data_IF_209842626696
#
_entry.id   IF_209842626696
#
_cell.length_a   1.000
_cell.length_b   1.000
_cell.length_c   1.000
_cell.angle_alpha   90.00
_cell.angle_beta   90.00
_cell.angle_gamma   90.00
#
_symmetry.space_group_name_H-M   'P 1'
#
loop_
_entity.id
_entity.type
_entity.pdbx_description
1 polymer ?
#
# COMPACT_ATOMS: atom_id res chain seq x y z
N UNK A 1 5.75 21.61 -32.58
CA UNK A 1 4.34 20.76 -32.32
C UNK A 1 4.58 19.41 -31.63
N UNK A 2 5.42 18.69 -31.14
CA UNK A 2 6.00 17.23 -30.41
C UNK A 2 4.56 16.82 -30.63
N UNK A 3 4.50 16.03 -31.19
CA UNK A 3 3.07 14.85 -31.27
C UNK A 3 3.91 13.76 -30.20
N UNK A 4 3.01 14.36 -28.55
CA UNK A 4 3.18 13.03 -27.70
C UNK A 4 2.93 11.62 -28.21
N UNK A 5 4.19 10.64 -27.97
CA UNK A 5 3.63 9.03 -28.06
C UNK A 5 3.43 8.56 -26.83
N UNK A 6 1.57 8.46 -26.88
CA UNK A 6 0.50 8.60 -25.88
C UNK A 6 -0.17 6.87 -25.81
N UNK A 7 0.24 6.00 -25.24
CA UNK A 7 -0.32 4.36 -25.49
C UNK A 7 -1.85 4.73 -24.58
N UNK A 8 -2.56 4.49 -25.63
CA UNK A 8 -4.19 4.91 -25.08
C UNK A 8 -4.61 3.27 -25.28
N UNK A 9 -4.20 2.38 -25.82
CA UNK A 9 -5.11 0.70 -25.77
C UNK A 9 -4.32 -0.30 -26.36
N UNK A 10 -2.88 -0.27 -25.82
CA UNK A 10 -2.21 -1.67 -26.19
C UNK A 10 -2.11 -2.19 -25.15
N UNK A 11 -2.58 -3.82 -24.56
CA UNK A 11 -1.73 -4.38 -23.38
C UNK A 11 -0.64 -3.93 -22.84
N UNK A 12 -1.12 -3.00 -21.52
CA UNK A 12 -0.52 -1.97 -20.52
C UNK A 12 0.97 -2.98 -19.94
N UNK A 13 2.13 -2.96 -20.46
CA UNK A 13 3.36 -3.60 -20.88
C UNK A 13 4.52 -2.36 -20.67
N UNK A 14 5.39 -2.70 -20.22
CA UNK A 14 6.67 -2.44 -20.06
C UNK A 14 7.17 -1.97 -21.54
N UNK A 15 7.10 -2.80 -22.39
CA UNK A 15 7.26 -2.34 -23.35
C UNK A 15 6.60 -1.53 -24.22
N UNK A 16 5.17 -1.12 -24.08
CA UNK A 16 4.64 -0.49 -24.76
C UNK A 16 4.64 1.00 -23.84
N UNK A 17 5.07 0.96 -22.54
CA UNK A 17 5.02 2.18 -21.81
C UNK A 17 6.59 2.82 -22.44
N UNK A 18 7.14 2.13 -22.59
CA UNK A 18 9.26 2.43 -22.94
C UNK A 18 9.80 2.12 -21.28
N UNK A 19 9.03 1.75 -20.38
CA UNK A 19 9.55 1.99 -19.24
C UNK A 19 10.16 0.88 -18.57
N UNK A 20 11.40 1.05 -18.04
CA UNK A 20 11.74 0.14 -17.63
C UNK A 20 11.40 -0.88 -16.05
N UNK A 21 11.26 -1.99 -15.60
CA UNK A 21 10.87 -2.41 -13.84
C UNK A 21 11.78 -2.27 -13.38
N UNK A 22 11.06 -2.21 -12.17
CA UNK A 22 11.69 -1.39 -11.05
C UNK A 22 10.94 0.17 -11.00
N UNK A 23 10.11 0.96 -11.81
CA UNK A 23 9.75 2.27 -12.19
C UNK A 23 9.03 2.67 -10.99
N UNK A 24 9.12 3.60 -10.73
CA UNK A 24 7.88 4.60 -9.67
C UNK A 24 6.59 4.91 -10.76
N UNK A 25 5.56 4.78 -10.29
CA UNK A 25 4.16 5.15 -11.15
C UNK A 25 4.00 6.18 -10.07
N UNK A 26 3.97 7.95 -10.64
CA UNK A 26 3.24 8.49 -10.04
C UNK A 26 1.59 8.80 -11.04
N UNK A 27 0.94 9.07 -9.92
CA UNK A 27 -0.17 9.27 -9.78
C UNK A 27 -0.92 10.51 -10.32
N UNK A 28 -2.06 10.90 -11.38
CA UNK A 28 -2.03 12.34 -11.55
C UNK A 28 -3.65 12.31 -11.54
N UNK A 29 -4.34 13.12 -11.30
CA UNK A 29 -5.63 13.22 -11.31
C UNK A 29 -6.18 14.45 -11.61
N UNK A 30 -5.35 15.67 -11.13
CA UNK A 30 -5.89 17.10 -11.14
C UNK A 30 -4.78 18.44 -11.73
N UNK A 31 -4.48 18.90 -12.67
CA UNK A 31 -3.93 19.78 -12.92
C UNK A 31 -3.65 20.67 -11.69
N UNK A 32 -4.15 20.84 -11.22
CA UNK A 32 -4.51 22.29 -9.87
C UNK A 32 -3.51 21.90 -8.73
N UNK A 33 -3.28 20.16 -8.50
CA UNK A 33 -2.46 19.89 -7.69
C UNK A 33 -1.46 19.09 -8.14
N UNK A 34 -0.32 19.52 -8.36
CA UNK A 34 0.67 18.68 -8.81
C UNK A 34 2.47 18.67 -7.99
N UNK A 35 2.01 18.83 -6.78
CA UNK A 35 2.99 19.14 -5.64
C UNK A 35 3.74 17.69 -5.44
N UNK A 36 3.03 16.93 -5.43
CA UNK A 36 3.01 15.46 -5.13
C UNK A 36 4.34 14.78 -6.45
N UNK A 37 3.53 15.32 -7.66
CA UNK A 37 4.36 15.78 -9.24
C UNK A 37 6.00 16.05 -9.10
N UNK A 38 5.55 17.28 -8.12
CA UNK A 38 7.44 18.12 -8.01
C UNK A 38 8.12 17.24 -7.04
N UNK A 39 7.61 16.72 -6.11
CA UNK A 39 8.28 15.90 -5.02
C UNK A 39 8.60 14.19 -5.71
N UNK A 40 7.47 13.63 -6.62
CA UNK A 40 7.98 12.54 -7.42
C UNK A 40 9.61 12.97 -7.87
N UNK A 41 9.48 14.33 -8.82
CA UNK A 41 10.50 14.19 -9.37
C UNK A 41 11.94 14.89 -8.43
N UNK A 42 11.48 15.47 -7.39
CA UNK A 42 13.16 15.51 -6.76
C UNK A 42 13.21 14.71 -6.37
N UNK A 43 13.05 13.70 -5.87
CA UNK A 43 12.87 12.30 -4.76
C UNK A 43 13.55 10.95 -5.57
N UNK A 44 12.81 11.18 -7.26
CA UNK A 44 13.27 10.25 -8.16
C UNK A 44 14.66 10.73 -8.84
N UNK A 45 15.44 9.68 -9.36
CA UNK A 45 16.62 9.48 -10.00
C UNK A 45 15.47 9.11 -11.54
N UNK A 46 15.50 9.97 -12.20
CA UNK A 46 14.94 9.28 -13.39
C UNK A 46 15.92 8.47 -14.70
N UNK A 47 17.09 9.07 -14.47
CA UNK A 47 18.27 8.38 -14.93
C UNK A 47 18.62 7.13 -14.70
N UNK A 48 17.96 6.19 -13.50
CA UNK A 48 18.22 5.13 -12.89
C UNK A 48 16.88 4.58 -12.59
N UNK A 49 16.22 5.26 -12.28
CA UNK A 49 14.11 4.81 -12.57
C UNK A 49 13.82 5.61 -13.52
N UNK A 50 12.78 4.66 -14.19
CA UNK A 50 11.78 5.51 -15.13
C UNK A 50 10.52 6.33 -13.89
N UNK A 51 10.16 7.36 -14.14
CA UNK A 51 9.10 7.96 -13.36
C UNK A 51 7.98 8.30 -14.90
N UNK A 52 6.88 6.61 -14.70
CA UNK A 52 5.83 7.01 -14.99
C UNK A 52 4.71 7.52 -14.29
N UNK A 53 3.92 8.59 -15.36
CA UNK A 53 3.27 9.85 -14.67
C UNK A 53 1.37 9.21 -15.09
N UNK A 54 0.78 8.21 -14.26
CA UNK A 54 -0.44 8.06 -14.91
C UNK A 54 -1.33 9.08 -14.52
N UNK A 55 -2.43 8.71 -15.49
CA UNK A 55 -4.00 9.06 -14.94
C UNK A 55 -5.41 8.05 -15.36
N UNK A 56 -5.94 7.95 -14.92
CA UNK A 56 -6.95 6.91 -15.43
C UNK A 56 -8.47 8.15 -15.58
N UNK A 57 -8.60 7.21 -17.01
CA UNK A 57 -9.90 7.82 -17.57
C UNK A 57 -11.00 7.30 -16.91
N UNK A 58 -11.79 7.39 -16.14
CA UNK A 58 -13.01 7.04 -15.76
C UNK A 58 -14.07 6.93 -16.82
N UNK A 59 -14.16 5.77 -17.42
CA UNK A 59 -15.37 5.13 -17.79
C UNK A 59 -16.63 4.92 -17.23
N UNK A 60 -17.76 6.73 -17.76
CA UNK A 60 -19.53 6.07 -17.40
C UNK A 60 -19.90 5.48 -18.76
N UNK A 61 -20.51 4.70 -17.72
CA UNK A 61 -21.31 3.25 -18.62
C UNK A 61 -22.49 4.33 -19.84
N UNK A 62 -22.95 3.77 -20.24
CA UNK A 62 -24.27 3.94 -21.58
C UNK A 62 -25.60 4.32 -20.53
N UNK A 63 -25.72 6.05 -19.88
CA UNK A 63 -26.28 6.59 -19.66
C UNK A 63 -26.86 7.46 -20.52
N UNK A 64 -27.64 7.06 -22.14
CA UNK A 64 -27.58 8.00 -22.85
C UNK A 64 -28.04 7.09 -23.78
N UNK A 65 -29.28 6.80 -24.66
CA UNK A 65 -29.05 6.02 -25.95
C UNK A 65 -28.28 6.74 -27.40
N UNK A 66 -27.18 7.01 -27.30
CA UNK A 66 -26.19 7.68 -28.67
C UNK A 66 -25.58 6.50 -28.77
N UNK A 67 -25.71 5.78 -29.41
CA UNK A 67 -25.05 4.65 -30.67
C UNK A 67 -24.28 6.06 -31.26
N UNK A 68 -22.61 5.57 -31.27
CA UNK A 68 -21.76 7.13 -32.05
C UNK A 68 -21.22 7.64 -31.58
N UNK A 69 -20.36 7.30 -29.96
CA UNK A 69 -18.97 8.03 -30.18
C UNK A 69 -17.99 7.52 -29.91
N UNK A 70 -17.18 7.26 -31.44
CA UNK A 70 -16.12 7.04 -32.12
C UNK A 70 -14.97 7.20 -30.98
N UNK A 71 -14.24 5.68 -30.54
CA UNK A 71 -13.01 5.16 -29.74
C UNK A 71 -11.85 6.12 -29.91
N UNK A 72 -12.22 7.48 -31.09
CA UNK A 72 -11.18 7.72 -31.46
C UNK A 72 -10.78 9.39 -30.54
N UNK A 73 -11.80 9.45 -29.53
CA UNK A 73 -11.42 10.76 -28.86
C UNK A 73 -10.82 10.05 -26.78
N UNK A 74 -10.57 9.24 -26.82
CA UNK A 74 -10.07 8.23 -25.78
C UNK A 74 -8.95 9.20 -25.07
N UNK A 75 -8.76 10.60 -25.37
CA UNK A 75 -7.87 11.26 -24.88
C UNK A 75 -8.72 13.08 -24.60
N UNK A 76 -9.52 13.43 -24.05
CA UNK A 76 -10.12 14.42 -23.36
C UNK A 76 -8.91 15.40 -23.61
N UNK A 77 -9.36 16.55 -24.16
CA UNK A 77 -8.57 18.16 -24.33
C UNK A 77 -7.82 18.29 -22.39
N UNK A 78 -8.47 17.63 -21.15
CA UNK A 78 -8.23 17.90 -20.11
C UNK A 78 -6.97 16.82 -20.07
N UNK A 79 -6.92 15.78 -20.26
CA UNK A 79 -5.60 14.64 -19.75
C UNK A 79 -4.68 15.65 -21.07
N UNK A 80 -4.30 15.75 -22.39
CA UNK A 80 -3.82 16.64 -22.67
C UNK A 80 -3.19 17.90 -21.78
N UNK A 81 -4.11 18.75 -21.54
CA UNK A 81 -3.67 20.18 -20.48
C UNK A 81 -3.20 19.81 -19.46
N UNK A 82 -3.54 18.50 -18.24
CA UNK A 82 -2.65 17.66 -17.69
C UNK A 82 -1.59 17.43 -17.30
N UNK A 83 -1.25 16.98 -18.81
CA UNK A 83 0.14 16.06 -19.26
C UNK A 83 0.82 17.46 -19.74
N UNK A 84 0.23 18.66 -20.06
CA UNK A 84 1.17 19.81 -20.67
C UNK A 84 1.71 20.02 -19.28
N UNK A 85 1.24 20.26 -18.37
CA UNK A 85 1.90 20.56 -16.65
C UNK A 85 2.27 20.05 -16.31
N UNK A 86 2.32 18.59 -16.33
CA UNK A 86 3.45 17.82 -15.85
C UNK A 86 4.97 17.81 -16.63
N UNK A 87 4.75 17.63 -17.92
CA UNK A 87 5.92 17.76 -19.05
C UNK A 87 6.84 19.11 -18.44
N UNK A 88 5.99 20.47 -18.28
CA UNK A 88 6.46 21.85 -17.99
C UNK A 88 7.73 21.50 -16.83
N UNK A 89 6.94 20.55 -15.67
CA UNK A 89 7.42 20.44 -14.17
C UNK A 89 8.75 19.55 -14.57
N UNK A 90 8.37 18.46 -14.97
CA UNK A 90 9.95 17.43 -15.78
C UNK A 90 11.08 18.15 -16.08
N UNK A 91 10.63 19.18 -17.12
CA UNK A 91 11.54 19.60 -17.95
C UNK A 91 12.01 20.76 -17.11
N UNK A 92 11.29 21.51 -16.50
CA UNK A 92 11.63 22.38 -15.54
C UNK A 92 12.89 22.03 -14.67
N UNK A 93 12.59 20.32 -14.06
CA UNK A 93 13.43 19.47 -13.26
C UNK A 93 14.55 19.35 -13.76
N UNK A 94 14.93 19.17 -15.43
CA UNK A 94 15.74 18.30 -16.09
C UNK A 94 15.57 17.00 -15.96
N UNK A 95 13.92 16.85 -16.06
CA UNK A 95 14.34 15.45 -15.95
C UNK A 95 12.91 14.54 -17.08
N UNK A 96 13.10 13.05 -17.42
CA UNK A 96 11.95 12.54 -18.49
C UNK A 96 10.86 11.82 -17.37
N UNK A 97 9.86 11.48 -18.34
CA UNK A 97 9.04 11.00 -17.82
C UNK A 97 8.43 10.63 -18.72
N UNK A 98 7.73 9.02 -18.31
CA UNK A 98 6.37 8.57 -19.53
C UNK A 98 5.26 8.66 -19.02
N UNK A 99 4.70 8.74 -20.38
CA UNK A 99 3.24 9.25 -19.73
C UNK A 99 2.18 8.31 -20.09
N UNK A 100 0.78 8.27 -18.83
CA UNK A 100 0.22 7.26 -19.01
C UNK A 100 -1.37 7.52 -19.15
N UNK A 101 -2.28 7.31 -19.65
CA UNK A 101 -3.55 7.04 -19.26
C UNK A 101 -3.85 5.81 -19.77
N UNK A 102 -5.06 5.66 -18.19
CA UNK A 102 -5.57 4.27 -17.90
C UNK A 102 -7.28 4.15 -17.91
N UNK A 103 -7.82 3.98 -19.50
CA UNK A 103 -9.20 3.44 -19.06
C UNK A 103 -10.09 2.80 -18.22
N UNK A 104 -10.70 3.28 -17.55
CA UNK A 104 -11.50 2.08 -16.61
C UNK A 104 -12.06 2.44 -15.40
N UNK A 105 -13.33 1.27 -15.11
CA UNK A 105 -14.16 2.10 -14.02
C UNK A 105 -13.63 2.01 -12.74
N UNK A 106 -13.04 1.15 -12.22
CA UNK A 106 -12.55 1.29 -11.04
C UNK A 106 -11.04 1.45 -11.12
N UNK A 107 -10.39 3.00 -10.34
CA UNK A 107 -9.62 3.58 -10.38
C UNK A 107 -8.60 2.89 -9.76
N UNK A 108 -8.84 2.12 -8.72
CA UNK A 108 -7.79 1.31 -7.63
C UNK A 108 -7.09 0.39 -8.25
N UNK A 109 -8.26 -0.71 -8.76
CA UNK A 109 -7.70 -1.57 -9.52
C UNK A 109 -6.98 -1.43 -10.90
N UNK A 110 -7.30 0.02 -11.56
CA UNK A 110 -6.61 0.21 -12.65
C UNK A 110 -5.17 0.45 -12.38
N UNK A 111 -5.10 1.11 -11.14
CA UNK A 111 -3.54 1.60 -10.58
C UNK A 111 -2.69 0.59 -10.44
N UNK A 112 -3.49 -0.61 -9.45
CA UNK A 112 -2.94 -1.87 -8.86
C UNK A 112 -2.13 -2.87 -9.78
N UNK A 113 -3.59 -2.94 -10.93
CA UNK A 113 -2.94 -3.96 -12.36
C UNK A 113 -1.92 -3.30 -13.11
N UNK A 114 -1.64 -1.96 -13.26
CA UNK A 114 -0.94 -0.63 -13.64
C UNK A 114 0.33 -1.24 -13.36
N UNK A 115 0.46 -1.11 -12.18
CA UNK A 115 1.35 -1.21 -11.04
C UNK A 115 2.57 -2.37 -11.51
N UNK A 116 1.38 -3.39 -11.14
CA UNK A 116 1.79 -5.04 -11.12
C UNK A 116 2.66 -5.42 -12.95
N UNK A 117 1.76 -4.98 -13.87
CA UNK A 117 2.34 -4.95 -14.75
C UNK A 117 3.54 -4.08 -15.62
N UNK A 118 3.28 -3.27 -15.06
CA UNK A 118 4.63 -2.59 -15.00
C UNK A 118 6.14 -3.14 -13.90
N UNK A 119 5.76 -3.54 -12.74
CA UNK A 119 6.57 -3.83 -12.08
C UNK A 119 7.00 -2.95 -11.80
N UNK A 120 6.15 -2.18 -10.66
CA UNK A 120 6.70 -0.86 -10.32
C UNK A 120 7.16 -1.49 -9.09
N UNK A 121 7.80 -0.84 -8.43
CA UNK A 121 8.23 -0.56 -6.99
C UNK A 121 7.72 0.46 -6.20
N UNK A 122 7.14 1.63 -6.71
CA UNK A 122 6.72 2.92 -6.13
C UNK A 122 5.34 3.10 -6.62
N UNK A 123 4.59 3.32 -5.65
CA UNK A 123 3.60 4.19 -6.63
C UNK A 123 3.42 5.61 -5.63
N UNK A 124 3.18 6.61 -6.58
CA UNK A 124 3.35 8.10 -5.57
C UNK A 124 1.90 8.37 -6.07
N UNK A 125 1.02 8.80 -4.69
CA UNK A 125 0.05 9.99 -5.33
C UNK A 125 -0.01 10.97 -4.33
N UNK A 126 -0.70 12.11 -4.65
CA UNK A 126 -1.01 13.52 -3.59
C UNK A 126 -2.64 12.73 -2.86
N UNK A 127 -2.38 13.68 -2.17
CA UNK A 127 -3.71 13.18 -0.92
C UNK A 127 -4.71 13.71 -1.24
N UNK A 128 -5.65 13.03 -0.91
CA UNK A 128 -7.28 13.40 -1.46
C UNK A 128 -7.77 13.91 -0.75
N UNK A 129 -8.41 14.83 -1.50
CA UNK A 129 -9.70 15.70 -0.97
C UNK A 129 -10.51 15.45 0.31
N UNK A 130 -11.11 14.18 -0.61
CA UNK A 130 -12.48 12.88 -0.13
C UNK A 130 -12.08 12.41 0.53
N UNK A 131 -10.45 11.63 0.66
CA UNK A 131 -9.67 11.01 1.21
C UNK A 131 -8.44 10.50 2.16
N UNK A 132 -8.85 10.23 3.71
CA UNK A 132 -7.56 9.96 4.21
C UNK A 132 -6.25 8.77 3.13
N UNK A 133 -5.07 9.49 3.25
CA UNK A 133 -4.01 8.43 3.18
C UNK A 133 -4.26 7.24 3.55
N UNK A 134 -3.98 6.73 4.82
CA UNK A 134 -4.87 5.62 5.37
C UNK A 134 -5.90 4.92 4.36
N UNK A 135 -7.01 5.58 4.01
CA UNK A 135 -8.47 5.50 3.20
C UNK A 135 -8.09 5.15 1.79
N UNK A 136 -6.78 5.51 0.95
CA UNK A 136 -6.37 5.36 -0.22
C UNK A 136 -5.51 4.25 -0.02
N UNK A 137 -4.22 3.80 0.60
CA UNK A 137 -4.04 2.79 0.85
C UNK A 137 -4.30 1.41 0.99
N UNK A 138 -5.85 1.63 1.91
CA UNK A 138 -6.50 0.85 2.03
C UNK A 138 -6.89 -0.01 1.05
N UNK A 139 -7.87 1.27 0.19
CA UNK A 139 -8.27 0.63 -1.43
C UNK A 139 -7.41 -0.02 -2.10
N UNK A 140 -6.49 0.88 -2.16
CA UNK A 140 -5.33 0.05 -2.98
C UNK A 140 -5.08 -0.92 -2.57
N UNK A 141 -4.69 -0.98 -1.50
CA UNK A 141 -3.92 -2.75 -1.04
C UNK A 141 -5.14 -3.70 -1.28
N UNK A 142 -6.75 -3.42 -1.30
CA UNK A 142 -7.93 -4.32 -1.63
C UNK A 142 -7.41 -4.60 -3.15
N UNK A 143 -7.54 -3.92 -3.83
CA UNK A 143 -7.48 -4.22 -4.94
C UNK A 143 -6.23 -5.09 -5.36
N UNK A 144 -4.87 -4.07 -4.87
CA UNK A 144 -3.83 -5.47 -4.87
C UNK A 144 -4.48 -6.28 -4.85
N UNK A 145 -4.75 -7.02 -3.44
CA UNK A 145 -4.87 -8.32 -3.39
C UNK A 145 -6.17 -9.04 -3.97
N UNK A 146 -6.81 -8.37 -4.87
CA UNK A 146 -7.38 -9.28 -5.99
C UNK A 146 -6.96 -9.54 -7.32
N UNK A 147 -5.80 -8.88 -7.14
CA UNK A 147 -4.94 -9.39 -8.59
C UNK A 147 -4.67 -10.87 -8.57
N UNK A 148 -4.98 -11.77 -9.60
CA UNK A 148 -4.23 -13.39 -9.97
C UNK A 148 -3.25 -13.40 -9.56
N UNK A 149 -2.16 -12.27 -10.18
CA UNK A 149 -0.74 -12.83 -10.20
C UNK A 149 0.21 -11.49 -9.70
N UNK A 150 0.51 -11.18 -8.35
CA UNK A 150 0.82 -10.14 -7.62
C UNK A 150 2.44 -10.52 -7.72
N UNK A 151 3.27 -9.56 -7.70
CA UNK A 151 4.39 -9.76 -8.61
C UNK A 151 5.29 -9.71 -6.35
N UNK A 152 5.99 -10.97 -6.50
CA UNK A 152 6.79 -11.08 -4.79
C UNK A 152 7.39 -9.83 -4.79
N UNK A 153 7.84 -8.45 -4.97
CA UNK A 153 8.19 -7.36 -4.29
C UNK A 153 7.43 -7.09 -3.71
N UNK A 154 7.60 -6.45 -2.92
CA UNK A 154 7.49 -5.37 -1.70
C UNK A 154 6.98 -4.06 -2.88
N UNK A 155 5.83 -3.43 -3.21
CA UNK A 155 5.47 -2.07 -2.76
C UNK A 155 5.35 -1.40 -2.23
N UNK A 156 5.85 0.37 -2.50
CA UNK A 156 5.79 1.01 -1.44
C UNK A 156 4.85 1.85 -2.25
N UNK A 157 3.41 2.16 -1.46
CA UNK A 157 2.69 3.48 -1.72
C UNK A 157 3.04 4.36 -0.95
N UNK A 158 3.10 5.70 -1.50
CA UNK A 158 3.37 6.96 -0.74
C UNK A 158 2.41 7.87 -1.23
N UNK A 159 1.73 8.78 -0.19
CA UNK A 159 1.04 9.93 -0.66
C UNK A 159 1.67 10.51 -0.16
N UNK A 160 1.69 11.92 -0.66
CA UNK A 160 2.18 13.15 -0.44
C UNK A 160 1.11 14.29 -0.63
N UNK A 161 1.43 14.93 0.85
CA UNK A 161 0.29 16.23 0.99
C UNK A 161 0.62 17.52 0.85
N UNK A 162 0.02 18.67 0.47
CA UNK A 162 0.26 19.78 0.29
C UNK A 162 1.86 20.10 1.38
N UNK A 163 2.49 20.90 1.08
CA UNK A 163 3.58 21.35 1.45
C UNK A 163 4.88 20.19 2.04
N UNK A 164 4.25 18.72 1.38
CA UNK A 164 5.49 17.93 1.12
C UNK A 164 5.57 16.82 2.11
N UNK A 165 4.37 16.75 3.10
CA UNK A 165 4.73 15.74 4.02
C UNK A 165 4.18 14.35 3.05
N UNK A 166 4.69 13.51 4.16
CA UNK A 166 5.05 11.99 3.17
C UNK A 166 4.79 11.15 4.05
N UNK A 167 3.58 9.99 3.77
CA UNK A 167 3.34 9.02 4.45
C UNK A 167 3.20 7.70 3.55
N UNK A 168 3.95 6.78 4.10
CA UNK A 168 4.04 5.64 3.38
C UNK A 168 3.96 4.15 3.65
N UNK A 169 2.83 3.91 3.21
CA UNK A 169 2.67 2.48 2.88
C UNK A 169 3.27 1.45 2.07
N UNK A 170 2.53 0.06 2.74
CA UNK A 170 3.00 -1.22 2.06
C UNK A 170 1.75 -1.84 1.15
N UNK A 171 1.73 -2.35 -0.01
CA UNK A 171 1.29 -3.20 -0.72
C UNK A 171 1.48 -4.41 -0.88
N UNK A 172 0.56 -5.83 -0.24
CA UNK A 172 1.16 -7.36 -0.54
C UNK A 172 1.34 -7.40 1.02
N UNK A 173 2.30 -8.93 1.02
CA UNK A 173 2.61 -9.66 2.01
C UNK A 173 4.34 -9.09 2.25
N UNK A 174 4.27 -8.42 3.11
CA UNK A 174 5.90 -7.76 4.17
C UNK A 174 5.77 -7.73 4.83
N UNK A 175 7.97 -7.96 5.70
CA UNK A 175 8.08 -8.12 6.76
C UNK A 175 7.40 -6.51 7.67
N UNK A 176 6.88 -7.05 8.88
CA UNK A 176 5.98 -5.52 9.42
C UNK A 176 7.50 -5.18 9.74
N UNK A 177 7.02 -3.43 10.00
CA UNK A 177 8.20 -2.73 10.73
C UNK A 177 8.39 -2.40 12.03
N UNK A 178 9.72 -3.01 12.90
CA UNK A 178 9.54 -3.44 14.04
C UNK A 178 10.06 -2.12 14.77
N UNK A 179 9.37 -1.18 15.49
CA UNK A 179 10.55 -0.48 16.28
C UNK A 179 11.58 -1.38 17.58
N UNK A 180 12.64 -0.27 17.97
CA UNK A 180 13.51 -1.10 18.92
C UNK A 180 12.78 -1.37 20.24
N UNK A 181 11.65 -1.26 20.56
CA UNK A 181 11.23 -1.25 21.83
C UNK A 181 10.07 -2.74 21.52
N UNK A 182 10.01 -3.00 20.44
CA UNK A 182 9.24 -4.45 20.13
C UNK A 182 10.29 -5.25 19.64
N UNK A 183 11.45 -5.18 19.03
CA UNK A 183 12.68 -5.86 18.68
C UNK A 183 13.16 -6.27 20.44
N UNK A 184 13.29 -5.55 21.23
CA UNK A 184 13.75 -5.40 22.68
C UNK A 184 13.02 -6.25 23.32
N UNK A 185 11.80 -6.21 23.49
CA UNK A 185 10.49 -6.94 23.72
C UNK A 185 10.67 -8.92 23.26
N UNK A 186 11.25 -9.16 22.17
CA UNK A 186 11.36 -9.80 21.37
C UNK A 186 12.42 -10.90 21.99
N UNK A 187 13.68 -10.35 22.11
CA UNK A 187 14.52 -10.57 23.39
C UNK A 187 14.45 -11.20 24.38
N UNK A 188 13.93 -10.00 25.34
CA UNK A 188 13.46 -10.64 26.63
C UNK A 188 12.60 -12.18 26.39
N UNK A 189 11.67 -11.99 25.72
CA UNK A 189 10.98 -13.19 25.75
C UNK A 189 11.97 -14.45 25.09
N UNK A 190 12.74 -14.38 24.40
CA UNK A 190 13.96 -15.64 23.90
C UNK A 190 14.93 -15.96 24.93
N UNK A 191 15.07 -14.37 25.42
CA UNK A 191 16.04 -14.58 27.15
C UNK A 191 15.69 -15.90 27.97
N UNK A 192 14.01 -15.50 28.17
CA UNK A 192 13.07 -16.30 29.03
C UNK A 192 12.92 -17.75 28.86
N UNK A 193 13.10 -17.84 27.69
CA UNK A 193 12.43 -19.19 27.02
C UNK A 193 14.24 -19.75 27.11
N UNK A 194 15.07 -19.34 26.33
CA UNK A 194 16.56 -20.20 26.34
C UNK A 194 17.44 -20.45 27.35
N UNK A 195 16.63 -20.30 28.66
CA UNK A 195 16.79 -20.97 29.85
C UNK A 195 16.22 -22.42 29.99
N UNK A 196 15.40 -22.55 29.70
CA UNK A 196 14.61 -23.58 29.64
C UNK A 196 15.12 -25.21 29.51
N UNK A 197 15.16 -25.98 30.10
CA UNK A 197 16.10 -27.09 29.80
C UNK A 197 15.05 -27.68 28.26
N UNK A 198 16.31 -27.88 27.68
CA UNK A 198 15.82 -28.49 25.78
C UNK A 198 15.63 -27.32 25.30
N UNK A 199 15.52 -26.40 25.45
CA UNK A 199 15.54 -24.77 24.64
C UNK A 199 16.63 -24.23 23.93
N UNK A 200 17.66 -24.49 24.55
CA UNK A 200 18.61 -23.80 24.26
C UNK A 200 19.29 -23.32 23.62
N UNK A 201 18.81 -23.75 22.16
CA UNK A 201 19.20 -23.76 20.96
C UNK A 201 18.14 -23.01 20.37
N UNK A 202 16.90 -22.34 20.97
CA UNK A 202 15.92 -21.36 20.38
C UNK A 202 16.67 -20.13 19.63
N UNK A 203 15.64 -19.53 18.89
CA UNK A 203 15.73 -18.35 18.19
C UNK A 203 15.05 -17.82 18.40
N UNK A 204 15.19 -16.35 17.87
CA UNK A 204 13.91 -14.96 18.08
C UNK A 204 13.00 -15.45 17.09
N UNK A 205 13.05 -16.30 15.98
CA UNK A 205 12.30 -16.43 15.07
C UNK A 205 11.36 -17.36 15.72
N UNK A 206 11.94 -18.32 16.17
CA UNK A 206 10.89 -19.53 16.87
C UNK A 206 9.83 -19.14 18.12
N UNK A 207 10.63 -18.19 18.47
CA UNK A 207 9.55 -16.87 19.22
C UNK A 207 8.03 -16.42 18.69
N UNK A 208 8.74 -15.33 17.84
CA UNK A 208 7.57 -15.23 17.09
C UNK A 208 6.92 -16.01 16.23
N UNK A 209 7.39 -16.77 15.75
CA UNK A 209 6.67 -18.22 14.95
C UNK A 209 5.13 -18.86 15.96
N UNK A 210 5.63 -18.93 17.66
CA UNK A 210 5.60 -19.28 18.07
C UNK A 210 3.74 -18.56 19.07
N UNK A 211 4.23 -17.28 18.51
CA UNK A 211 3.44 -16.54 19.15
C UNK A 211 2.34 -15.88 17.74
N UNK A 212 2.60 -16.28 16.92
CA UNK A 212 1.71 -16.43 15.13
C UNK A 212 1.10 -17.58 15.44
N UNK A 213 1.62 -18.68 15.77
CA UNK A 213 0.92 -20.01 15.70
C UNK A 213 -0.32 -19.56 16.65
N UNK A 214 -0.07 -19.17 17.73
CA UNK A 214 -0.67 -18.70 19.08
C UNK A 214 -2.21 -18.09 18.41
N UNK A 215 -2.01 -17.15 18.19
CA UNK A 215 -2.63 -15.82 17.65
C UNK A 215 -3.54 -16.54 16.19
N UNK A 216 -3.28 -16.76 15.55
CA UNK A 216 -3.64 -18.07 14.87
C UNK A 216 -4.75 -18.60 15.18
N UNK A 217 -4.86 -19.57 16.41
CA UNK A 217 -6.01 -20.27 16.90
C UNK A 217 -6.69 -19.52 17.68
N UNK A 218 -6.05 -18.64 18.18
CA UNK A 218 -6.99 -17.25 19.06
C UNK A 218 -8.37 -16.64 18.44
N UNK A 219 -7.33 -16.62 16.96
CA UNK A 219 -8.57 -15.80 15.68
C UNK A 219 -9.71 -16.83 15.00
N UNK A 220 -9.34 -18.61 15.02
CA UNK A 220 -10.15 -19.49 14.88
C UNK A 220 -11.00 -20.03 15.37
N UNK A 221 -10.50 -19.81 16.75
CA UNK A 221 -11.80 -20.77 17.67
C UNK A 221 -12.73 -19.25 18.23
N UNK A 222 -13.52 -19.74 19.16
CA UNK A 222 -14.64 -19.08 20.55
C UNK A 222 -13.66 -17.92 21.10
N UNK A 223 -12.62 -17.33 20.89
CA UNK A 223 -11.72 -16.49 21.75
C UNK A 223 -11.46 -15.31 20.40
N UNK A 224 -12.17 -15.44 19.00
CA UNK A 224 -12.01 -14.42 18.11
C UNK A 224 -12.09 -12.93 19.03
N UNK A 225 -13.74 -12.75 19.25
CA UNK A 225 -13.84 -11.39 19.87
C UNK A 225 -12.81 -10.78 20.56
N UNK A 226 -12.19 -11.78 21.59
CA UNK A 226 -11.08 -11.14 22.69
C UNK A 226 -10.26 -10.71 22.02
N UNK A 227 -9.39 -11.57 20.79
CA UNK A 227 -8.23 -11.57 20.01
C UNK A 227 -8.44 -10.32 19.36
N UNK A 228 -9.89 -9.89 18.54
CA UNK A 228 -10.06 -8.48 18.13
C UNK A 228 -9.81 -6.95 19.06
N UNK A 229 -10.68 -7.23 20.18
CA UNK A 229 -10.31 -6.38 21.40
C UNK A 229 -8.86 -6.28 21.62
N UNK A 230 -8.34 -6.99 21.92
CA UNK A 230 -6.97 -6.80 22.05
C UNK A 230 -5.76 -6.03 20.76
N UNK A 231 -6.48 -6.23 19.85
CA UNK A 231 -5.91 -5.72 18.68
C UNK A 231 -6.41 -4.04 18.63
N UNK A 232 -8.07 -3.85 18.82
CA UNK A 232 -8.07 -2.88 18.73
C UNK A 232 -7.86 -1.82 19.90
N UNK A 233 -7.42 -2.05 21.52
CA UNK A 233 -6.36 -2.11 22.54
C UNK A 233 -5.20 -1.02 22.02
N UNK A 234 -4.29 -2.16 21.38
CA UNK A 234 -2.96 -2.10 20.32
C UNK A 234 -2.84 -0.93 19.98
N UNK A 235 -3.99 -0.72 18.84
CA UNK A 235 -4.25 0.18 17.76
C UNK A 235 -4.09 1.36 18.16
N UNK A 236 -4.72 2.05 19.60
CA UNK A 236 -5.60 2.84 20.75
C UNK A 236 -4.02 3.72 21.34
N UNK A 237 -2.95 3.02 21.21
CA UNK A 237 -1.69 3.58 21.78
C UNK A 237 -1.31 3.22 23.29
N UNK A 238 -2.22 2.22 23.70
CA UNK A 238 -1.49 1.76 24.93
C UNK A 238 -0.34 0.67 24.29
N UNK A 239 1.05 1.01 25.07
CA UNK A 239 1.78 0.71 24.35
C UNK A 239 2.46 -0.98 24.90
N UNK A 240 3.00 -1.58 24.71
CA UNK A 240 2.82 -3.13 25.11
C UNK A 240 3.29 -3.16 26.10
N UNK A 241 2.52 -3.18 27.74
CA UNK A 241 2.75 -3.44 28.94
C UNK A 241 2.18 -4.89 28.95
N UNK A 242 2.77 -5.65 29.34
CA UNK A 242 2.66 -7.11 29.04
C UNK A 242 1.88 -7.52 30.30
N UNK A 243 2.24 -6.53 31.67
CA UNK A 243 1.74 -6.39 32.81
C UNK A 243 0.86 -6.45 32.81
N UNK A 244 -0.07 -5.26 32.43
CA UNK A 244 -1.29 -5.19 32.35
C UNK A 244 -2.16 -6.33 30.98
N UNK A 245 -2.10 -6.70 30.42
CA UNK A 245 -2.21 -7.55 29.28
C UNK A 245 -2.05 -9.00 30.03
N UNK A 246 -0.87 -9.49 30.63
CA UNK A 246 -1.20 -10.95 31.77
C UNK A 246 -1.55 -10.73 32.74
N UNK A 247 -1.71 -9.63 33.59
CA UNK A 247 -2.42 -9.34 34.79
C UNK A 247 -4.10 -9.56 34.12
N UNK A 248 -4.18 -9.35 33.17
CA UNK A 248 -5.73 -9.38 33.20
C UNK A 248 -6.33 -10.75 32.32
N UNK A 249 -5.39 -11.81 31.54
CA UNK A 249 -5.11 -12.42 31.20
C UNK A 249 -5.10 -13.98 32.56
N UNK A 250 -4.72 -14.02 33.90
CA UNK A 250 -4.33 -14.82 34.34
C UNK A 250 -5.41 -14.41 35.23
N UNK A 251 -5.71 -13.09 35.65
CA UNK A 251 -7.58 -12.85 36.34
C UNK A 251 -8.59 -13.66 36.11
N UNK A 252 -8.66 -13.58 34.86
CA UNK A 252 -9.91 -14.19 33.86
C UNK A 252 -9.67 -15.71 34.13
N UNK A 253 -8.59 -16.19 34.01
CA UNK A 253 -8.65 -17.53 33.43
C UNK A 253 -8.51 -18.27 35.13
N UNK A 254 -8.14 -17.49 36.50
CA UNK A 254 -8.38 -18.23 37.54
C UNK A 254 -9.81 -17.67 38.24
N UNK A 255 -10.62 -16.90 37.51
CA UNK A 255 -12.30 -16.56 37.63
C UNK A 255 -12.69 -17.78 36.87
N UNK A 256 -12.43 -18.39 35.78
CA UNK A 256 -12.91 -19.63 35.02
C UNK A 256 -13.20 -20.55 35.84
N UNK A 257 -11.36 -20.84 36.10
CA UNK A 257 -11.09 -22.01 37.06
C UNK A 257 -11.75 -22.40 38.52
N UNK A 258 -12.64 -20.98 38.80
CA UNK A 258 -13.47 -21.22 40.12
C UNK A 258 -14.72 -20.81 39.90
N UNK A 259 -15.13 -20.86 38.97
CA UNK A 259 -16.76 -21.22 38.64
C UNK A 259 -16.72 -22.58 38.40
N UNK A 260 -15.72 -23.32 37.42
CA UNK A 260 -15.97 -25.16 37.06
C UNK A 260 -15.46 -25.82 38.77
N UNK A 261 -14.53 -25.41 39.57
CA UNK A 261 -15.20 -26.07 40.95
C UNK A 261 -15.62 -25.83 42.05
N UNK A 262 -17.00 -25.23 41.72
CA UNK A 262 -18.36 -24.98 42.34
C UNK A 262 -19.81 -25.45 42.39
N UNK A 263 -19.69 -26.54 40.95
CA UNK A 263 -20.52 -27.21 40.21
C UNK A 263 -19.93 -28.85 40.52
#
# INVERSE_FOLDING_TARGET
MDQFRLNANQAISNETVEARPGNTLCLVRDYNTLDHVKKALEITHTGKTDLVVMTVHVMRGPDTGYQDIAEDRLFSRYEQYLFSKVVALAEKAGKTVHLLVVPSSDIFQAIALTAARLASRDIIAGRSSVMSPEGQAKLLGEAWERLPNKPHQRVRFRVIGPGGEIQDFYLGAHAPDLSDEEIEFIHKLWLDVSHEPGLENIRHKQIVIAALVRFADDLHENERGQALEFLRVLKKGESMNPAAATRRQRRRQARIRKTTRRT
#
